data_IF_403357653184
#
_entry.id   IF_403357653184
#
_cell.length_a   1.000
_cell.length_b   1.000
_cell.length_c   1.000
_cell.angle_alpha   90.00
_cell.angle_beta   90.00
_cell.angle_gamma   90.00
#
_symmetry.space_group_name_H-M   'P 1'
#
loop_
_entity.id
_entity.type
_entity.pdbx_description
1 polymer ?
#
# COMPACT_ATOMS: atom_id res chain seq x y z
N UNK A 1 14.71 -68.83 13.10
CA UNK A 1 15.31 -68.92 12.08
C UNK A 1 15.24 -68.14 11.12
N UNK A 2 16.69 -67.11 10.88
CA UNK A 2 16.50 -65.99 10.21
C UNK A 2 16.55 -64.66 11.18
N UNK A 3 17.50 -64.35 11.72
CA UNK A 3 19.14 -63.29 11.02
C UNK A 3 18.31 -62.35 10.93
N UNK A 4 18.79 -60.66 11.78
CA UNK A 4 18.73 -59.75 11.25
C UNK A 4 20.25 -59.48 11.64
N UNK A 5 21.21 -58.89 11.12
CA UNK A 5 22.58 -58.61 10.89
C UNK A 5 22.58 -56.98 11.19
N UNK A 6 23.24 -57.46 12.52
CA UNK A 6 23.92 -55.73 12.87
C UNK A 6 24.57 -55.35 12.07
N UNK A 7 24.97 -53.67 12.02
CA UNK A 7 26.37 -52.85 11.35
C UNK A 7 26.38 -52.31 12.82
N UNK A 8 27.51 -52.42 12.95
CA UNK A 8 28.30 -51.35 13.70
C UNK A 8 28.76 -50.32 13.30
N UNK A 9 28.19 -49.13 13.72
CA UNK A 9 28.99 -47.54 13.66
C UNK A 9 29.58 -47.09 14.82
N UNK A 10 31.14 -47.31 15.33
CA UNK A 10 31.73 -46.54 15.76
C UNK A 10 31.33 -45.82 16.58
N UNK A 11 32.26 -46.01 18.65
CA UNK A 11 32.20 -45.41 19.40
C UNK A 11 33.32 -44.31 19.26
N UNK A 12 33.58 -43.23 19.29
CA UNK A 12 34.86 -42.06 20.12
C UNK A 12 34.70 -41.83 21.52
N UNK A 13 35.64 -41.49 22.42
CA UNK A 13 35.54 -41.78 23.57
C UNK A 13 35.32 -40.39 24.22
N UNK A 14 34.14 -40.29 25.25
CA UNK A 14 34.05 -39.31 26.07
C UNK A 14 34.95 -38.91 26.82
N UNK A 15 35.74 -37.87 27.06
CA UNK A 15 36.61 -37.04 27.93
C UNK A 15 35.51 -36.47 29.16
N UNK A 16 36.67 -36.65 30.37
CA UNK A 16 36.00 -36.38 31.78
C UNK A 16 35.50 -34.77 31.99
N UNK A 17 34.14 -34.74 32.31
CA UNK A 17 33.74 -33.86 33.14
C UNK A 17 32.10 -33.93 33.37
N UNK A 18 32.48 -35.26 34.83
CA UNK A 18 31.06 -34.59 35.93
C UNK A 18 29.72 -34.60 35.40
N UNK A 19 28.99 -35.48 35.34
CA UNK A 19 27.76 -36.13 35.60
C UNK A 19 26.90 -34.98 36.25
N UNK A 20 26.65 -34.32 36.13
CA UNK A 20 25.27 -33.59 37.45
C UNK A 20 23.63 -34.80 36.61
N UNK A 21 23.34 -35.09 37.64
CA UNK A 21 21.67 -35.94 37.46
C UNK A 21 21.09 -34.73 38.02
N UNK A 22 19.90 -33.99 37.18
CA UNK A 22 19.38 -33.55 38.10
C UNK A 22 17.63 -33.99 37.33
N UNK A 23 17.18 -34.97 38.33
CA UNK A 23 16.07 -35.82 38.20
C UNK A 23 14.53 -34.54 37.90
N UNK A 24 14.50 -34.21 36.95
CA UNK A 24 12.75 -33.51 37.01
C UNK A 24 11.57 -34.12 36.33
N UNK A 25 11.20 -35.42 37.16
CA UNK A 25 10.16 -36.16 37.01
C UNK A 25 8.77 -35.44 37.16
N UNK A 26 8.42 -34.26 36.22
CA UNK A 26 6.98 -33.97 36.23
C UNK A 26 6.51 -34.69 35.35
N UNK A 27 5.59 -35.89 35.98
CA UNK A 27 4.24 -36.09 35.36
C UNK A 27 3.26 -35.73 35.44
N UNK A 28 2.54 -34.87 34.16
CA UNK A 28 1.45 -33.72 34.27
C UNK A 28 0.77 -34.90 33.00
N UNK A 29 0.13 -35.70 33.41
CA UNK A 29 -1.09 -36.48 32.83
C UNK A 29 -1.98 -35.47 32.51
N UNK A 30 -1.86 -34.78 31.02
CA UNK A 30 -3.08 -34.70 30.59
C UNK A 30 -2.89 -34.86 28.81
N UNK A 31 -4.13 -35.79 27.95
CA UNK A 31 -3.83 -36.22 27.10
C UNK A 31 -3.27 -35.74 26.17
N UNK A 32 -2.18 -36.21 25.62
CA UNK A 32 -1.39 -35.53 24.86
C UNK A 32 -0.33 -36.43 24.02
N UNK A 33 0.11 -36.30 22.89
CA UNK A 33 1.02 -36.85 21.95
C UNK A 33 1.91 -37.02 22.30
N UNK A 34 2.80 -37.88 22.86
CA UNK A 34 4.30 -38.19 22.89
C UNK A 34 5.29 -37.28 22.13
N UNK A 35 5.63 -35.97 22.80
CA UNK A 35 6.41 -34.85 22.12
C UNK A 35 7.41 -34.88 23.08
N UNK A 36 8.80 -35.22 22.18
CA UNK A 36 9.88 -35.63 22.82
C UNK A 36 10.74 -33.45 23.37
N UNK A 37 10.96 -33.61 24.16
CA UNK A 37 11.57 -32.02 24.85
C UNK A 37 12.88 -32.02 24.31
N UNK A 38 12.88 -31.00 23.36
CA UNK A 38 14.30 -30.14 23.07
C UNK A 38 14.22 -29.00 23.56
N UNK A 39 15.91 -28.79 23.63
CA UNK A 39 16.36 -27.62 23.91
C UNK A 39 16.26 -26.69 22.64
N UNK A 40 15.23 -25.64 22.39
CA UNK A 40 15.52 -24.82 21.26
C UNK A 40 15.58 -23.39 21.61
N UNK A 41 16.74 -22.62 20.98
CA UNK A 41 16.99 -21.10 20.72
C UNK A 41 16.09 -20.79 19.95
N UNK A 42 15.92 -19.56 20.75
CA UNK A 42 15.19 -18.36 19.80
C UNK A 42 15.85 -18.71 18.42
N UNK A 43 14.83 -18.30 17.46
CA UNK A 43 15.45 -17.94 16.03
C UNK A 43 16.03 -17.16 15.91
N UNK A 44 16.02 -15.86 16.90
CA UNK A 44 16.35 -14.48 16.93
C UNK A 44 17.21 -14.65 18.29
N UNK A 45 18.08 -14.60 18.63
CA UNK A 45 19.48 -14.81 19.78
C UNK A 45 20.73 -13.35 19.83
N UNK A 46 20.35 -13.23 20.91
CA UNK A 46 21.28 -11.75 20.94
C UNK A 46 22.61 -11.70 21.03
N UNK A 47 23.63 -13.11 20.97
CA UNK A 47 24.97 -13.59 20.81
C UNK A 47 25.73 -13.56 19.04
N UNK A 48 24.99 -13.24 18.80
CA UNK A 48 25.35 -12.78 17.36
C UNK A 48 25.30 -11.26 16.60
N UNK A 49 26.47 -10.71 16.16
CA UNK A 49 26.14 -9.31 15.68
C UNK A 49 24.90 -9.06 14.85
N UNK A 50 24.46 -10.01 14.48
CA UNK A 50 22.97 -9.87 13.50
C UNK A 50 21.92 -9.26 13.91
N UNK A 51 21.65 -9.69 15.22
CA UNK A 51 20.83 -8.84 16.35
C UNK A 51 20.81 -7.68 16.08
N UNK A 52 21.82 -6.58 16.47
CA UNK A 52 21.83 -5.62 16.05
C UNK A 52 21.38 -4.63 14.95
N UNK A 53 21.81 -5.57 13.98
CA UNK A 53 20.77 -4.99 12.54
C UNK A 53 19.85 -4.93 12.38
N UNK A 54 18.58 -6.20 12.90
CA UNK A 54 17.48 -6.85 12.47
C UNK A 54 16.57 -5.50 13.37
N UNK A 55 17.31 -5.05 14.71
CA UNK A 55 16.40 -3.72 15.43
C UNK A 55 16.21 -2.80 14.24
N UNK A 56 17.54 -2.25 13.46
CA UNK A 56 17.22 -1.23 12.98
C UNK A 56 16.64 -1.05 11.59
N UNK A 57 15.57 -2.15 10.88
CA UNK A 57 14.79 -2.71 10.03
C UNK A 57 13.35 -2.55 10.54
N UNK A 58 13.11 -3.49 11.37
CA UNK A 58 12.22 -3.32 12.51
C UNK A 58 11.04 -1.63 12.76
N UNK A 59 12.42 -1.30 13.40
CA UNK A 59 12.75 0.21 13.58
C UNK A 59 12.21 1.10 12.30
N UNK A 60 12.88 1.09 10.76
CA UNK A 60 12.32 1.54 10.02
C UNK A 60 11.21 1.41 9.12
N UNK A 61 10.55 0.50 9.39
CA UNK A 61 9.30 0.05 9.51
C UNK A 61 8.23 0.23 10.49
N UNK A 62 8.54 0.51 11.26
CA UNK A 62 7.71 1.46 12.60
C UNK A 62 6.84 -0.27 13.13
N UNK A 63 7.41 -1.65 13.04
CA UNK A 63 6.62 -2.64 13.42
C UNK A 63 7.24 -3.06 14.48
N UNK A 64 6.50 -2.95 15.96
CA UNK A 64 6.65 -3.24 17.17
C UNK A 64 6.45 -5.22 17.26
N UNK A 65 8.01 -5.70 17.66
CA UNK A 65 7.36 -7.56 17.85
C UNK A 65 7.32 -7.77 18.93
N UNK A 66 6.17 -7.93 19.37
CA UNK A 66 5.79 -8.10 20.73
C UNK A 66 5.95 -9.45 21.11
N UNK A 67 6.85 -10.26 20.71
CA UNK A 67 7.89 -11.66 20.78
C UNK A 67 8.76 -11.23 21.34
N UNK A 68 9.12 -10.66 20.65
CA UNK A 68 10.43 -10.43 20.98
C UNK A 68 11.03 -9.37 22.77
N UNK A 69 9.50 -8.57 22.86
CA UNK A 69 9.39 -8.16 23.72
C UNK A 69 9.24 -9.21 25.06
N UNK A 70 8.13 -10.03 25.13
CA UNK A 70 8.03 -10.97 26.03
C UNK A 70 9.29 -11.84 26.01
N UNK A 71 10.30 -12.74 25.35
CA UNK A 71 11.24 -13.32 25.11
C UNK A 71 12.16 -12.41 25.87
N UNK A 72 11.90 -11.25 26.30
CA UNK A 72 13.26 -10.63 26.39
C UNK A 72 12.66 -10.57 27.57
N UNK A 73 11.30 -10.05 28.41
CA UNK A 73 10.67 -10.07 29.71
C UNK A 73 11.09 -11.49 30.73
N UNK A 74 10.90 -12.22 29.89
CA UNK A 74 11.01 -13.66 30.42
C UNK A 74 12.10 -14.33 30.67
N UNK A 75 13.48 -13.40 29.80
CA UNK A 75 14.78 -14.23 30.25
C UNK A 75 15.12 -14.28 31.55
N UNK A 76 15.91 -15.15 31.74
CA UNK A 76 16.72 -15.43 32.92
C UNK A 76 18.00 -15.52 33.47
N UNK A 77 18.80 -16.72 34.18
CA UNK A 77 20.34 -16.08 33.69
C UNK A 77 20.68 -17.25 32.90
N UNK A 78 22.31 -17.30 32.42
CA UNK A 78 22.69 -17.51 31.03
C UNK A 78 22.56 -19.16 31.48
N UNK A 79 22.32 -20.29 30.75
CA UNK A 79 21.76 -21.13 30.38
C UNK A 79 20.71 -21.80 31.30
N UNK A 80 19.56 -20.84 31.44
CA UNK A 80 18.28 -20.82 32.27
C UNK A 80 17.47 -20.90 31.58
N UNK A 81 16.06 -21.54 31.46
CA UNK A 81 15.20 -21.87 30.78
C UNK A 81 14.33 -20.00 30.94
N UNK A 82 13.31 -20.01 30.50
CA UNK A 82 12.28 -18.42 30.67
C UNK A 82 11.67 -18.27 31.69
N UNK A 83 11.46 -17.51 32.11
CA UNK A 83 10.47 -17.53 33.55
C UNK A 83 9.53 -16.49 33.52
N UNK A 84 8.55 -16.38 33.31
CA UNK A 84 7.38 -15.55 33.00
C UNK A 84 7.20 -14.16 34.29
N UNK A 85 7.90 -13.04 33.41
CA UNK A 85 8.31 -12.04 34.21
C UNK A 85 9.13 -11.49 35.03
N UNK A 86 10.22 -12.27 34.95
CA UNK A 86 11.72 -12.38 35.67
C UNK A 86 12.22 -10.96 35.48
N UNK A 87 12.15 -10.07 34.70
CA UNK A 87 12.59 -8.98 34.31
C UNK A 87 11.38 -7.96 33.73
N UNK A 88 10.53 -7.80 34.30
CA UNK A 88 9.66 -6.60 34.20
C UNK A 88 10.48 -5.20 33.66
N UNK A 89 11.66 -4.76 34.23
CA UNK A 89 12.09 -3.68 33.82
C UNK A 89 12.50 -3.60 32.61
N UNK A 90 13.09 -4.66 31.89
CA UNK A 90 13.31 -4.65 30.46
C UNK A 90 12.05 -3.89 29.59
N UNK A 91 10.76 -3.91 29.78
CA UNK A 91 9.77 -3.46 29.19
C UNK A 91 9.53 -2.26 28.97
N UNK A 92 9.82 -1.27 30.00
CA UNK A 92 9.90 -0.18 30.23
C UNK A 92 11.24 0.54 29.20
N UNK A 93 12.16 -0.25 28.83
CA UNK A 93 13.39 0.03 28.01
C UNK A 93 12.71 -0.19 26.54
N UNK A 94 12.17 -1.06 26.61
CA UNK A 94 11.23 -1.15 24.78
C UNK A 94 10.30 -0.29 24.83
N UNK A 95 9.38 0.04 25.74
CA UNK A 95 8.75 1.01 25.47
C UNK A 95 9.27 2.59 25.17
N UNK A 96 10.36 2.77 26.24
CA UNK A 96 11.02 3.99 25.52
C UNK A 96 11.53 3.87 24.12
N UNK A 97 12.37 3.34 24.20
CA UNK A 97 12.79 2.49 23.35
C UNK A 97 12.10 3.02 21.47
N UNK A 98 10.49 2.20 21.97
CA UNK A 98 10.02 2.23 20.17
C UNK A 98 9.22 3.76 20.51
N UNK A 99 9.22 4.34 21.88
CA UNK A 99 8.63 5.44 20.91
C UNK A 99 9.14 6.53 21.08
N UNK A 100 10.51 6.93 21.90
CA UNK A 100 11.75 7.58 21.30
C UNK A 100 11.85 7.99 19.94
N UNK A 101 12.62 6.94 19.85
CA UNK A 101 13.60 6.40 18.99
C UNK A 101 12.69 6.24 17.22
N UNK A 102 11.68 6.19 17.02
CA UNK A 102 10.90 6.71 15.54
C UNK A 102 10.25 7.84 15.91
N UNK A 103 10.02 8.39 16.80
CA UNK A 103 10.29 9.96 17.10
C UNK A 103 11.10 10.82 16.20
N UNK A 104 12.49 10.50 16.57
CA UNK A 104 13.67 10.93 16.42
C UNK A 104 13.71 10.56 14.61
N UNK A 105 14.03 9.58 14.39
CA UNK A 105 14.21 9.55 13.19
C UNK A 105 12.99 9.66 12.12
N UNK A 106 11.83 9.34 11.91
CA UNK A 106 10.29 9.97 11.50
C UNK A 106 11.10 11.98 11.54
N UNK A 107 10.97 12.21 12.53
CA UNK A 107 11.47 13.72 12.48
C UNK A 107 12.59 14.36 12.00
N UNK A 108 14.04 13.42 11.78
CA UNK A 108 14.84 13.40 10.67
C UNK A 108 14.69 13.30 9.37
N UNK A 109 13.62 11.79 9.22
CA UNK A 109 13.52 11.90 7.77
C UNK A 109 12.58 13.05 7.11
N UNK A 110 11.53 13.68 8.04
CA UNK A 110 10.70 14.34 7.83
C UNK A 110 11.50 15.66 7.47
N UNK A 111 12.02 16.03 8.42
CA UNK A 111 13.39 17.20 7.73
C UNK A 111 14.33 17.10 6.63
N UNK A 112 14.80 16.09 6.14
CA UNK A 112 15.64 15.83 4.95
C UNK A 112 14.34 15.59 3.72
N UNK A 113 13.45 15.29 4.22
CA UNK A 113 12.37 15.70 2.93
C UNK A 113 11.90 17.05 2.79
N UNK A 114 11.41 18.09 3.82
CA UNK A 114 11.24 19.05 3.80
C UNK A 114 12.57 20.07 3.00
N UNK A 115 13.84 19.57 3.33
CA UNK A 115 15.07 20.59 2.94
C UNK A 115 15.12 19.84 1.41
N UNK A 116 14.95 19.12 0.62
CA UNK A 116 15.04 19.00 -0.48
C UNK A 116 13.77 18.84 -1.25
N UNK A 117 12.62 18.90 -0.57
CA UNK A 117 11.57 19.80 -1.22
C UNK A 117 11.66 21.66 -1.18
N UNK A 118 12.66 21.70 -0.44
CA UNK A 118 12.77 23.49 -0.78
C UNK A 118 14.13 23.23 -1.41
N UNK A 119 15.08 22.38 -1.91
CA UNK A 119 15.75 22.41 -2.40
C UNK A 119 15.44 22.67 -4.00
N UNK A 120 14.76 21.56 -4.20
CA UNK A 120 13.80 21.65 -5.65
C UNK A 120 12.52 22.32 -6.02
N UNK A 121 11.79 22.63 -4.44
CA UNK A 121 11.50 23.90 -5.27
C UNK A 121 11.40 25.35 -5.50
N UNK A 122 12.98 25.98 -4.57
CA UNK A 122 13.39 26.75 -5.30
C UNK A 122 14.19 27.10 -6.41
N UNK A 123 14.56 25.88 -6.89
CA UNK A 123 15.17 26.04 -7.95
C UNK A 123 14.11 26.00 -9.28
N UNK A 124 12.75 25.13 -8.97
CA UNK A 124 11.43 25.55 -10.08
C UNK A 124 11.05 26.76 -9.68
N UNK A 125 10.83 27.38 -8.59
CA UNK A 125 10.06 28.61 -8.34
C UNK A 125 11.17 30.15 -9.28
N UNK A 126 12.50 29.83 -9.03
CA UNK A 126 13.31 30.50 -9.38
C UNK A 126 13.08 31.16 -11.00
N UNK A 127 12.89 29.97 -11.72
CA UNK A 127 12.32 29.78 -12.86
C UNK A 127 11.21 30.04 -13.86
N UNK A 128 10.01 30.17 -12.78
CA UNK A 128 8.50 30.85 -13.49
C UNK A 128 7.40 30.52 -12.75
N UNK A 129 7.62 31.65 -11.44
CA UNK A 129 6.08 31.98 -10.31
C UNK A 129 5.15 33.10 -11.24
N UNK A 130 6.01 34.18 -11.88
CA UNK A 130 5.27 35.26 -12.52
C UNK A 130 4.71 34.93 -14.10
N UNK A 131 5.58 33.57 -14.65
CA UNK A 131 5.55 33.29 -16.06
C UNK A 131 4.46 32.13 -15.93
N UNK A 132 4.17 31.35 -15.06
CA UNK A 132 2.86 30.25 -14.89
C UNK A 132 1.66 30.57 -14.91
N UNK A 133 1.89 31.72 -14.12
CA UNK A 133 0.30 32.02 -13.91
C UNK A 133 -0.07 32.76 -14.92
N UNK A 134 0.43 33.47 -16.18
CA UNK A 134 0.31 34.29 -17.50
C UNK A 134 -0.04 33.00 -17.79
N UNK A 135 0.90 32.00 -18.21
CA UNK A 135 0.73 30.60 -19.07
C UNK A 135 -0.24 29.83 -18.82
N UNK A 136 -0.74 29.54 -17.70
CA UNK A 136 -2.23 29.40 -17.30
C UNK A 136 -3.11 29.75 -18.08
N UNK A 137 -3.29 30.95 -17.57
CA UNK A 137 -4.62 31.71 -18.26
C UNK A 137 -4.14 31.51 -20.25
N UNK A 138 -3.25 31.97 -20.43
CA UNK A 138 -2.71 32.09 -21.60
C UNK A 138 -3.07 30.86 -22.16
N UNK A 139 -2.85 29.32 -21.67
CA UNK A 139 -2.76 28.04 -22.33
C UNK A 139 -4.09 27.75 -21.99
N UNK A 140 -5.09 28.17 -21.28
CA UNK A 140 -6.64 28.20 -20.30
C UNK A 140 -7.03 28.39 -21.94
N UNK A 141 -6.75 30.13 -22.29
CA UNK A 141 -7.81 30.59 -23.55
C UNK A 141 -7.55 29.95 -24.45
N UNK A 142 -6.27 29.46 -24.88
CA UNK A 142 -6.01 29.14 -26.11
C UNK A 142 -6.39 27.65 -26.50
N UNK A 143 -6.51 26.77 -25.94
CA UNK A 143 -6.70 25.34 -25.67
C UNK A 143 -8.43 25.23 -25.31
N UNK A 144 -9.38 26.20 -24.36
CA UNK A 144 -10.37 26.16 -24.33
C UNK A 144 -10.97 25.61 -25.81
N UNK A 145 -12.05 24.86 -25.79
CA UNK A 145 -13.00 24.51 -26.55
C UNK A 145 -14.44 25.15 -26.05
N UNK A 146 -15.35 25.84 -26.63
CA UNK A 146 -16.70 26.10 -26.63
C UNK A 146 -17.41 24.59 -26.26
N UNK A 147 -18.11 25.14 -25.27
CA UNK A 147 -19.08 23.92 -24.53
C UNK A 147 -20.49 23.57 -25.84
N UNK A 148 -19.90 22.32 -26.62
CA UNK A 148 -21.30 21.90 -27.82
C UNK A 148 -22.08 21.67 -26.56
N UNK A 149 -23.34 21.82 -26.81
CA UNK A 149 -24.49 21.71 -26.05
C UNK A 149 -25.44 21.30 -27.39
N UNK A 150 -25.80 20.09 -27.10
CA UNK A 150 -27.09 19.46 -28.49
C UNK A 150 -28.39 20.16 -27.61
N UNK A 151 -28.69 21.22 -28.92
CA UNK A 151 -30.30 21.45 -28.38
C UNK A 151 -30.89 21.29 -29.51
N UNK A 152 -32.52 20.60 -29.71
CA UNK A 152 -33.12 20.43 -30.95
C UNK A 152 -33.16 21.86 -31.87
N UNK A 153 -33.40 22.14 -32.83
CA UNK A 153 -33.89 23.34 -33.51
C UNK A 153 -35.45 23.49 -33.45
N UNK A 154 -36.09 22.52 -33.57
CA UNK A 154 -37.68 22.85 -33.37
C UNK A 154 -37.91 22.34 -32.26
N UNK A 155 -38.47 24.03 -31.21
CA UNK A 155 -39.11 24.45 -29.86
C UNK A 155 -40.50 24.02 -30.10
N UNK A 156 -40.92 23.36 -31.20
CA UNK A 156 -42.68 23.14 -31.28
C UNK A 156 -42.63 21.14 -31.03
N UNK A 157 -41.49 21.12 -31.79
CA UNK A 157 -41.19 19.09 -31.77
C UNK A 157 -41.55 18.59 -30.63
N UNK A 158 -41.56 17.37 -29.98
CA UNK A 158 -41.50 16.33 -28.96
C UNK A 158 -40.62 15.95 -28.39
N UNK A 159 -39.34 16.51 -30.09
CA UNK A 159 -38.12 16.35 -29.16
C UNK A 159 -37.69 17.35 -28.55
N UNK A 160 -38.00 18.39 -28.34
CA UNK A 160 -37.19 19.52 -28.16
C UNK A 160 -38.43 19.43 -26.45
N UNK A 161 -39.41 18.97 -26.09
CA UNK A 161 -40.34 19.07 -24.69
C UNK A 161 -39.45 17.75 -24.04
N UNK A 162 -39.08 16.78 -24.89
CA UNK A 162 -38.25 15.51 -24.19
C UNK A 162 -36.91 16.14 -23.69
N UNK A 163 -36.56 16.62 -24.71
CA UNK A 163 -35.00 17.29 -24.10
C UNK A 163 -34.67 18.17 -22.98
N UNK A 164 -35.66 18.77 -22.64
CA UNK A 164 -36.14 19.96 -21.93
C UNK A 164 -36.73 19.13 -20.55
N UNK A 165 -37.29 17.91 -20.30
CA UNK A 165 -37.63 17.13 -19.47
C UNK A 165 -36.37 16.66 -19.05
N UNK A 166 -35.16 15.61 -19.80
CA UNK A 166 -34.33 15.11 -19.60
C UNK A 166 -33.04 16.07 -19.20
N UNK A 167 -33.60 17.18 -19.31
CA UNK A 167 -32.49 17.90 -18.79
C UNK A 167 -32.74 18.90 -17.84
N UNK A 168 -33.78 18.64 -17.46
CA UNK A 168 -34.51 19.07 -16.00
C UNK A 168 -33.67 18.79 -14.64
N UNK A 169 -33.91 19.75 -13.69
CA UNK A 169 -33.46 19.79 -12.53
C UNK A 169 -34.25 18.44 -11.70
N UNK A 170 -35.59 18.48 -11.63
CA UNK A 170 -36.06 17.42 -10.94
C UNK A 170 -36.15 15.89 -11.37
N UNK A 171 -35.78 15.94 -13.02
CA UNK A 171 -35.40 14.43 -13.94
C UNK A 171 -34.27 13.95 -13.11
N UNK A 172 -33.12 14.97 -12.73
CA UNK A 172 -31.87 14.81 -12.67
C UNK A 172 -31.97 14.03 -10.67
N UNK A 173 -32.83 14.62 -10.00
CA UNK A 173 -32.78 14.24 -8.83
C UNK A 173 -33.82 13.02 -8.52
N UNK A 174 -34.38 12.57 -9.69
CA UNK A 174 -35.42 11.71 -9.68
C UNK A 174 -34.60 9.96 -9.83
N UNK A 175 -33.24 10.52 -10.92
CA UNK A 175 -32.09 9.22 -11.15
C UNK A 175 -31.62 8.96 -9.82
N UNK A 176 -31.19 10.41 -8.88
CA UNK A 176 -30.34 10.24 -7.95
C UNK A 176 -30.58 9.25 -7.11
N UNK A 177 -32.46 9.99 -6.62
CA UNK A 177 -33.36 8.90 -5.67
C UNK A 177 -33.48 7.61 -6.12
N UNK A 178 -33.48 6.99 -7.40
CA UNK A 178 -33.78 5.55 -7.30
C UNK A 178 -32.44 4.68 -7.74
N UNK A 179 -31.33 5.66 -7.76
CA UNK A 179 -29.69 4.90 -7.73
C UNK A 179 -29.76 4.80 -6.04
N UNK A 180 -29.75 5.81 -4.98
CA UNK A 180 -29.97 5.31 -3.79
C UNK A 180 -31.01 4.27 -2.86
N UNK A 181 -31.81 4.48 -3.80
CA UNK A 181 -32.98 3.32 -3.27
C UNK A 181 -32.54 2.05 -3.58
N UNK A 182 -32.14 2.00 -5.14
CA UNK A 182 -31.30 0.27 -5.99
C UNK A 182 -30.02 0.18 -4.09
N UNK A 183 -29.54 1.02 -3.76
CA UNK A 183 -28.34 0.86 -3.38
C UNK A 183 -29.18 0.08 -2.07
N UNK A 184 -30.00 1.08 -1.41
CA UNK A 184 -30.85 0.53 0.07
C UNK A 184 -31.32 -0.68 -0.19
N UNK A 185 -31.91 -1.02 -1.28
CA UNK A 185 -32.33 -2.15 -1.57
C UNK A 185 -32.30 -3.42 -1.53
N UNK A 186 -30.64 -3.28 -1.92
CA UNK A 186 -29.49 -4.08 -2.33
C UNK A 186 -29.11 -4.81 -0.79
N UNK A 187 -28.91 -3.71 0.00
CA UNK A 187 -28.15 -3.82 1.55
C UNK A 187 -28.79 -4.60 2.14
N UNK A 188 -30.72 -4.33 1.85
CA UNK A 188 -31.14 -5.29 2.66
C UNK A 188 -31.65 -6.92 2.10
N UNK A 189 -31.11 -6.90 1.10
CA UNK A 189 -31.08 -8.21 0.24
C UNK A 189 -29.68 -9.38 1.60
N UNK A 190 -30.70 -9.94 1.84
CA UNK A 190 -29.68 -11.48 2.77
C UNK A 190 -29.41 -12.62 1.69
N UNK A 191 -28.28 -12.87 1.95
CA UNK A 191 -27.12 -14.27 1.73
C UNK A 191 -27.98 -15.26 0.73
N UNK A 192 -28.29 -15.36 -0.06
CA UNK A 192 -28.80 -16.20 -1.18
C UNK A 192 -28.19 -15.94 -2.55
N UNK A 193 -27.29 -16.43 -2.90
CA UNK A 193 -26.44 -16.41 -4.46
C UNK A 193 -25.30 -15.98 -4.34
N UNK A 194 -23.95 -16.37 -4.43
CA UNK A 194 -22.60 -16.48 -5.19
C UNK A 194 -22.71 -15.67 -6.82
N UNK A 195 -23.37 -14.21 -6.40
CA UNK A 195 -23.30 -13.30 -7.48
C UNK A 195 -22.74 -11.98 -7.33
N UNK A 196 -22.03 -12.38 -5.82
CA UNK A 196 -21.47 -10.67 -5.26
C UNK A 196 -20.71 -10.07 -6.64
N UNK A 197 -19.84 -10.40 -7.36
CA UNK A 197 -19.28 -9.44 -8.44
C UNK A 197 -20.01 -8.50 -9.09
N UNK A 198 -21.21 -8.86 -9.53
CA UNK A 198 -22.58 -8.67 -10.78
C UNK A 198 -23.31 -7.64 -9.48
N UNK A 199 -23.14 -7.80 -8.23
CA UNK A 199 -23.84 -6.97 -7.63
C UNK A 199 -22.75 -5.99 -7.27
N UNK A 200 -21.35 -5.57 -7.50
CA UNK A 200 -20.54 -4.55 -7.73
C UNK A 200 -20.79 -3.93 -8.37
N UNK A 201 -20.78 -4.23 -9.88
CA UNK A 201 -21.11 -3.11 -10.58
C UNK A 201 -22.65 -2.72 -10.68
N UNK A 202 -23.58 -3.18 -9.80
CA UNK A 202 -24.59 -2.29 -9.66
C UNK A 202 -24.40 -1.13 -8.24
N UNK A 203 -24.16 -1.56 -7.17
CA UNK A 203 -23.13 -0.30 -6.57
C UNK A 203 -22.39 0.70 -7.08
N UNK A 204 -21.41 -0.07 -8.45
CA UNK A 204 -20.62 1.22 -8.79
C UNK A 204 -21.35 2.39 -9.74
N UNK A 205 -22.38 2.33 -9.73
CA UNK A 205 -23.66 3.52 -10.21
C UNK A 205 -23.66 4.31 -9.62
N UNK A 206 -23.04 4.12 -7.65
CA UNK A 206 -22.76 5.05 -6.76
C UNK A 206 -21.81 6.26 -7.32
N UNK A 207 -20.72 6.12 -8.16
CA UNK A 207 -19.75 6.39 -8.32
C UNK A 207 -20.32 7.71 -9.57
N UNK A 208 -21.89 7.71 -9.94
CA UNK A 208 -22.36 9.02 -10.39
C UNK A 208 -22.64 9.97 -9.48
N UNK A 209 -22.93 9.42 -8.30
CA UNK A 209 -22.81 10.64 -7.10
C UNK A 209 -21.77 11.03 -7.39
N UNK A 210 -20.98 10.63 -7.10
CA UNK A 210 -19.41 11.18 -6.65
C UNK A 210 -19.22 12.34 -8.05
N UNK A 211 -19.48 12.16 -8.79
CA UNK A 211 -19.29 13.40 -10.05
C UNK A 211 -19.99 14.63 -10.42
N UNK A 212 -21.50 14.22 -9.36
CA UNK A 212 -22.39 15.21 -9.49
C UNK A 212 -21.88 16.54 -8.54
N UNK A 213 -21.13 16.08 -6.99
CA UNK A 213 -20.85 17.43 -6.40
C UNK A 213 -19.38 18.34 -7.22
N UNK A 214 -19.45 19.60 -7.48
CA UNK A 214 -18.61 20.46 -8.06
C UNK A 214 -17.17 20.23 -7.82
N UNK A 215 -17.55 20.86 -6.36
CA UNK A 215 -15.86 20.29 -5.85
C UNK A 215 -15.50 18.88 -5.61
N UNK A 216 -16.85 17.81 -5.25
CA UNK A 216 -15.59 16.03 -5.77
C UNK A 216 -15.41 15.51 -6.74
N UNK A 217 -15.94 16.90 -7.84
CA UNK A 217 -15.14 16.07 -9.09
C UNK A 217 -13.72 17.01 -9.36
N UNK A 218 -14.10 18.29 -8.89
CA UNK A 218 -12.25 19.05 -9.45
C UNK A 218 -11.90 17.68 -8.41
N UNK A 219 -11.96 17.45 -6.97
CA UNK A 219 -11.29 16.62 -5.97
C UNK A 219 -10.53 15.42 -6.94
N UNK A 220 -11.63 14.71 -7.17
CA UNK A 220 -11.34 13.55 -7.84
C UNK A 220 -10.33 13.63 -9.51
N UNK A 221 -10.69 14.56 -10.00
CA UNK A 221 -9.71 15.08 -10.88
C UNK A 221 -8.64 15.41 -11.06
N UNK A 222 -7.99 15.95 -9.70
CA UNK A 222 -7.22 16.96 -9.32
C UNK A 222 -5.94 15.45 -8.95
N UNK A 223 -6.97 15.00 -7.94
CA UNK A 223 -6.01 13.75 -7.98
C UNK A 223 -5.85 12.35 -8.73
N UNK A 224 -6.40 11.92 -9.72
CA UNK A 224 -6.63 11.58 -10.73
C UNK A 224 -5.06 12.27 -12.03
N UNK A 225 -5.09 13.29 -12.12
CA UNK A 225 -4.31 14.06 -12.98
C UNK A 225 -2.85 13.59 -11.73
N UNK A 226 -2.67 13.89 -10.87
CA UNK A 226 -1.66 13.22 -10.09
C UNK A 226 -1.22 11.79 -10.20
N UNK A 227 -2.11 10.76 -11.00
CA UNK A 227 -1.32 9.67 -11.37
C UNK A 227 -1.01 9.60 -12.26
N UNK A 228 -0.68 10.68 -13.36
CA UNK A 228 0.17 10.65 -14.97
C UNK A 228 1.41 10.69 -14.28
N UNK A 229 2.10 11.14 -12.92
CA UNK A 229 3.42 10.83 -13.07
C UNK A 229 3.90 9.63 -12.41
N UNK A 230 2.65 8.94 -11.97
CA UNK A 230 2.94 7.75 -10.96
C UNK A 230 3.13 6.64 -11.85
N UNK A 231 3.19 5.98 -12.91
CA UNK A 231 3.45 5.33 -13.62
C UNK A 231 4.60 4.70 -13.84
N UNK A 232 5.79 5.93 -14.28
CA UNK A 232 7.15 5.15 -13.97
C UNK A 232 7.69 4.91 -12.87
N UNK A 233 7.31 5.27 -11.59
CA UNK A 233 7.61 4.90 -10.49
C UNK A 233 7.12 3.41 -10.10
N UNK A 234 5.94 3.23 -10.56
CA UNK A 234 5.13 1.80 -10.30
C UNK A 234 5.90 1.15 -11.63
N UNK A 235 6.45 1.53 -12.14
CA UNK A 235 6.95 0.50 -13.33
C UNK A 235 8.45 0.00 -12.06
N UNK A 236 9.18 1.08 -11.92
CA UNK A 236 10.15 1.02 -11.02
C UNK A 236 10.13 -0.24 -9.97
N UNK A 237 9.40 0.19 -9.05
CA UNK A 237 8.68 -1.20 -8.04
C UNK A 237 8.29 -2.28 -8.63
N UNK A 238 7.67 -2.46 -9.95
CA UNK A 238 7.29 -3.29 -10.56
C UNK A 238 8.18 -4.44 -10.98
N UNK A 239 9.44 -4.14 -11.83
CA UNK A 239 10.82 -4.52 -12.02
C UNK A 239 11.56 -4.80 -10.77
N UNK A 240 11.49 -4.32 -9.54
CA UNK A 240 12.22 -4.59 -8.20
C UNK A 240 11.78 -5.72 -7.92
N UNK A 241 10.29 -5.95 -8.00
CA UNK A 241 9.17 -7.15 -7.61
C UNK A 241 9.33 -8.62 -8.47
N UNK A 242 10.02 -7.88 -9.64
CA UNK A 242 9.96 -9.15 -10.50
C UNK A 242 11.27 -9.67 -10.89
N UNK A 243 12.16 -8.94 -10.71
CA UNK A 243 13.56 -9.37 -10.53
C UNK A 243 13.92 -10.39 -9.37
N UNK A 244 13.23 -10.04 -8.02
CA UNK A 244 13.23 -10.22 -6.45
C UNK A 244 12.38 -11.94 -6.70
N UNK A 245 11.35 -11.76 -7.21
CA UNK A 245 9.96 -13.15 -7.24
C UNK A 245 11.45 -14.24 -8.25
N UNK A 246 11.52 -13.85 -8.75
CA UNK A 246 12.58 -14.68 -10.29
C UNK A 246 13.41 -15.54 -8.96
N UNK A 247 13.94 -14.72 -8.53
CA UNK A 247 15.28 -14.95 -7.67
C UNK A 247 14.92 -15.58 -6.09
N UNK A 248 14.01 -15.40 -6.01
CA UNK A 248 13.58 -16.35 -5.02
C UNK A 248 12.83 -17.75 -5.40
N UNK A 249 12.03 -17.79 -6.28
CA UNK A 249 11.91 -18.91 -7.42
C UNK A 249 12.57 -19.80 -7.38
N UNK A 250 13.83 -19.31 -8.26
CA UNK A 250 14.68 -20.33 -8.77
C UNK A 250 15.99 -20.16 -8.42
N UNK A 251 16.20 -19.37 -7.22
CA UNK A 251 17.92 -19.17 -7.18
C UNK A 251 17.56 -20.21 -5.28
N UNK A 252 16.81 -19.59 -4.70
CA UNK A 252 16.95 -20.10 -2.81
C UNK A 252 15.87 -20.68 -2.14
N UNK A 253 14.62 -20.28 -2.31
CA UNK A 253 13.54 -21.05 -1.80
C UNK A 253 12.55 -21.71 -2.21
N UNK A 254 12.26 -22.35 -3.44
CA UNK A 254 11.41 -22.86 -4.43
C UNK A 254 11.30 -24.54 -3.85
N UNK A 255 12.24 -25.09 -3.23
CA UNK A 255 12.35 -26.44 -3.08
C UNK A 255 11.72 -26.82 -1.23
N UNK A 256 11.60 -25.32 -0.60
CA UNK A 256 11.42 -25.44 0.60
C UNK A 256 9.66 -26.37 0.95
N UNK A 257 9.71 -27.49 2.00
CA UNK A 257 8.43 -28.00 2.24
C UNK A 257 7.27 -27.19 3.01
N UNK A 258 6.27 -27.43 2.36
CA UNK A 258 5.32 -26.44 2.92
C UNK A 258 4.83 -27.50 4.59
N UNK A 259 4.43 -26.76 5.06
CA UNK A 259 4.38 -26.87 6.29
C UNK A 259 3.31 -25.73 6.88
N UNK A 260 1.98 -26.36 7.88
CA UNK A 260 1.32 -25.40 8.08
C UNK A 260 1.58 -24.73 9.59
N UNK A 261 2.37 -25.65 10.09
CA UNK A 261 3.16 -25.10 11.34
C UNK A 261 3.65 -23.91 11.09
N UNK A 262 4.56 -23.83 9.68
CA UNK A 262 5.40 -22.74 9.75
C UNK A 262 5.10 -21.58 8.80
N UNK A 263 5.84 -20.58 9.19
CA UNK A 263 5.05 -19.19 7.90
C UNK A 263 4.89 -19.88 6.65
N UNK A 264 5.61 -20.93 6.18
CA UNK A 264 5.70 -21.28 4.74
C UNK A 264 4.48 -22.63 4.46
N UNK A 265 3.41 -22.05 3.73
CA UNK A 265 2.64 -22.99 3.80
C UNK A 265 1.88 -22.61 2.61
N UNK A 266 0.80 -23.70 1.90
CA UNK A 266 0.00 -23.44 0.99
C UNK A 266 -0.09 -22.32 0.43
N UNK A 267 -0.51 -21.18 1.12
CA UNK A 267 -0.80 -20.09 0.65
C UNK A 267 0.13 -18.87 0.48
N UNK A 268 1.01 -19.39 1.05
CA UNK A 268 2.16 -18.68 1.38
C UNK A 268 3.75 -18.75 1.28
N UNK A 269 3.64 -19.39 -0.34
CA UNK A 269 4.82 -19.89 -1.15
C UNK A 269 5.69 -19.45 -1.86
N UNK A 270 7.04 -20.01 -2.47
CA UNK A 270 8.01 -19.58 -3.17
C UNK A 270 7.85 -20.67 -4.24
N UNK A 271 7.01 -21.26 -4.74
CA UNK A 271 7.15 -22.18 -5.73
C UNK A 271 6.18 -22.23 -7.08
N UNK A 272 5.50 -21.00 -7.11
CA UNK A 272 5.35 -20.19 -8.00
C UNK A 272 5.69 -18.63 -8.28
N UNK A 273 5.97 -17.98 -9.46
CA UNK A 273 6.13 -16.84 -9.40
C UNK A 273 4.83 -16.02 -9.04
N UNK A 274 3.56 -16.27 -9.17
CA UNK A 274 2.66 -15.65 -8.92
C UNK A 274 2.17 -15.19 -7.38
N UNK A 275 2.93 -16.52 -6.39
CA UNK A 275 2.37 -16.89 -5.14
C UNK A 275 4.05 -15.85 -4.47
N UNK A 276 5.52 -16.37 -5.30
CA UNK A 276 6.10 -15.67 -4.35
C UNK A 276 6.45 -14.05 -4.41
N UNK A 277 5.19 -13.13 -5.57
CA UNK A 277 5.08 -12.38 -6.04
C UNK A 277 4.14 -11.79 -4.82
N UNK A 278 2.96 -12.44 -4.45
CA UNK A 278 2.28 -12.03 -3.30
C UNK A 278 3.02 -12.06 -1.81
N UNK A 279 3.71 -13.10 -2.06
CA UNK A 279 4.33 -13.23 -0.47
C UNK A 279 5.32 -12.00 -0.50
N UNK A 280 6.17 -11.49 -1.35
CA UNK A 280 7.33 -10.30 -1.61
C UNK A 280 6.48 -9.19 -1.32
N UNK A 281 5.21 -9.52 -1.87
CA UNK A 281 4.14 -7.94 -1.76
C UNK A 281 3.54 -8.05 -0.20
N UNK A 282 3.00 -9.39 0.43
CA UNK A 282 2.92 -9.50 1.91
C UNK A 282 4.21 -8.69 2.94
N UNK A 283 5.34 -9.22 2.36
CA UNK A 283 6.84 -8.70 3.18
C UNK A 283 6.77 -7.24 2.98
N UNK A 284 7.16 -6.65 1.18
CA UNK A 284 6.72 -4.73 0.93
C UNK A 284 5.11 -4.70 2.09
N UNK A 285 4.59 -4.86 2.43
CA UNK A 285 3.29 -4.60 3.23
C UNK A 285 3.75 -4.03 4.98
N UNK A 286 4.62 -4.90 5.35
CA UNK A 286 5.68 -4.99 6.82
C UNK A 286 4.53 -5.92 7.54
N UNK A 287 3.85 -7.20 6.77
CA UNK A 287 3.15 -7.91 7.63
C UNK A 287 3.87 -9.72 7.64
N UNK A 288 4.29 -9.78 8.73
CA UNK A 288 4.71 -10.91 9.23
C UNK A 288 6.14 -11.50 8.61
N UNK A 289 7.05 -10.16 7.55
CA UNK A 289 7.80 -10.89 7.33
C UNK A 289 9.34 -11.14 8.05
N UNK A 290 9.03 -10.68 9.69
CA UNK A 290 10.17 -10.93 10.73
C UNK A 290 9.85 -12.86 10.97
N UNK A 291 8.80 -13.42 10.91
CA UNK A 291 8.44 -14.80 10.59
C UNK A 291 8.44 -15.22 9.65
N UNK A 292 8.78 -15.17 8.22
CA UNK A 292 8.89 -15.36 6.86
C UNK A 292 10.54 -15.57 6.56
N UNK A 293 10.96 -14.37 7.34
CA UNK A 293 12.42 -14.41 6.80
C UNK A 293 13.57 -15.72 7.77
N UNK A 294 13.25 -16.17 8.86
CA UNK A 294 13.84 -17.26 9.53
C UNK A 294 13.50 -18.53 9.46
N UNK A 295 11.96 -18.89 8.82
CA UNK A 295 11.60 -19.65 7.89
C UNK A 295 12.37 -20.07 7.01
N UNK A 296 13.41 -19.00 6.06
CA UNK A 296 13.49 -19.73 4.71
C UNK A 296 15.17 -20.19 4.86
N UNK A 297 15.93 -19.36 6.34
CA UNK A 297 17.07 -19.94 6.43
C UNK A 297 17.48 -22.07 6.23
N UNK A 298 18.92 -21.57 6.72
CA UNK A 298 19.45 -23.44 6.65
C UNK A 298 18.84 -24.06 7.66
N UNK A 299 19.18 -25.56 6.86
CA UNK A 299 18.09 -26.97 7.41
C UNK A 299 16.98 -26.58 7.65
N UNK A 300 16.12 -26.43 6.72
CA UNK A 300 14.64 -26.50 6.21
C UNK A 300 14.81 -27.91 6.10
N UNK A 301 13.44 -28.61 6.10
CA UNK A 301 12.89 -29.50 5.55
C UNK A 301 12.31 -29.57 4.18
N UNK A 302 13.36 -30.60 2.93
CA UNK A 302 12.70 -30.04 1.60
C UNK A 302 11.49 -30.73 1.11
N UNK A 303 11.27 -30.55 -0.30
CA UNK A 303 9.93 -31.28 -0.51
C UNK A 303 10.04 -32.33 -1.06
N UNK A 304 9.30 -33.59 -0.66
CA UNK A 304 10.07 -34.98 -1.23
C UNK A 304 10.14 -35.49 -2.56
N UNK A 305 9.56 -34.11 -3.20
CA UNK A 305 9.60 -33.96 -4.70
C UNK A 305 10.95 -33.82 -5.31
N UNK A 306 11.73 -33.15 -4.21
CA UNK A 306 13.23 -33.02 -4.75
C UNK A 306 13.76 -33.39 -4.07
N UNK A 307 15.45 -34.13 -4.74
CA UNK A 307 16.18 -34.86 -4.72
C UNK A 307 17.24 -34.12 -3.54
N UNK A 308 16.68 -32.83 -3.13
CA UNK A 308 17.76 -32.17 -2.24
C UNK A 308 18.26 -32.60 -0.80
N UNK A 309 19.14 -32.42 -0.55
CA UNK A 309 19.27 -32.67 0.95
C UNK A 309 19.53 -31.61 1.79
N UNK A 310 19.72 -30.76 1.16
CA UNK A 310 19.72 -29.20 1.99
C UNK A 310 18.55 -28.11 1.57
N UNK A 311 17.66 -27.73 2.26
CA UNK A 311 16.76 -26.47 1.83
C UNK A 311 16.90 -24.82 2.47
N UNK A 312 16.82 -24.03 2.00
CA UNK A 312 16.83 -22.59 2.86
C UNK A 312 18.84 -22.10 2.65
N UNK A 313 19.03 -21.00 2.99
CA UNK A 313 19.84 -20.51 2.89
C UNK A 313 20.17 -19.19 4.23
N UNK A 314 21.17 -18.91 4.60
CA UNK A 314 21.24 -17.85 5.28
C UNK A 314 21.62 -16.81 4.52
N UNK A 315 21.57 -16.95 2.95
CA UNK A 315 21.69 -16.00 2.74
C UNK A 315 20.02 -15.11 2.20
N UNK A 316 19.15 -15.83 2.76
CA UNK A 316 17.53 -15.01 3.04
C UNK A 316 17.60 -13.64 3.69
N UNK A 317 19.22 -13.66 4.98
CA UNK A 317 18.91 -12.68 5.85
C UNK A 317 19.15 -11.22 4.89
N UNK A 318 20.12 -11.22 3.87
CA UNK A 318 20.59 -10.47 3.23
C UNK A 318 19.32 -9.99 1.69
N UNK A 319 19.05 -11.37 1.36
CA UNK A 319 17.30 -11.48 1.10
C UNK A 319 16.63 -10.39 0.56
N UNK A 320 15.72 -10.68 2.00
CA UNK A 320 14.57 -10.19 2.82
C UNK A 320 15.11 -8.70 2.96
N UNK A 321 16.20 -8.43 4.06
CA UNK A 321 16.86 -7.07 4.63
C UNK A 321 17.09 -6.24 3.14
N UNK A 322 17.38 -6.66 2.13
CA UNK A 322 17.92 -5.67 1.17
C UNK A 322 16.48 -5.35 0.43
N UNK A 323 15.68 -6.75 0.27
CA UNK A 323 14.70 -6.15 -0.52
C UNK A 323 13.34 -5.22 0.08
N UNK A 324 13.59 -5.69 1.84
CA UNK A 324 12.11 -4.31 2.42
C UNK A 324 13.23 -3.08 2.17
N UNK A 325 14.12 -3.11 2.47
CA UNK A 325 15.05 -2.03 2.46
C UNK A 325 14.87 -0.74 0.99
N UNK A 326 15.55 -1.52 -0.05
CA UNK A 326 15.11 -0.95 -1.44
C UNK A 326 13.36 -0.35 -1.44
N UNK A 327 12.55 -1.46 -1.68
CA UNK A 327 11.36 -1.31 -1.81
C UNK A 327 10.75 -0.11 -1.10
N UNK A 328 10.79 -0.06 0.43
CA UNK A 328 11.04 1.09 1.62
C UNK A 328 11.45 2.87 0.65
N UNK A 329 12.30 2.32 0.18
CA UNK A 329 12.99 4.01 0.01
C UNK A 329 12.02 3.78 -1.33
N UNK A 330 12.11 2.56 -2.42
CA UNK A 330 10.83 2.93 -3.77
C UNK A 330 10.13 3.53 -3.67
N UNK A 331 9.29 3.09 -2.55
CA UNK A 331 7.88 3.42 -2.03
C UNK A 331 7.78 5.09 -1.43
N UNK A 332 8.41 5.66 -0.83
CA UNK A 332 8.53 6.69 -0.27
C UNK A 332 9.06 7.73 -1.43
N UNK A 333 10.19 7.27 -2.51
CA UNK A 333 9.80 8.50 -3.83
C UNK A 333 8.74 8.70 -4.50
N UNK A 334 7.73 7.90 -5.01
CA UNK A 334 6.88 8.03 -5.35
C UNK A 334 5.54 9.31 -4.74
N UNK A 335 5.38 8.91 -3.32
CA UNK A 335 4.57 9.57 -2.78
C UNK A 335 5.41 11.09 -2.41
N UNK A 336 6.80 11.19 -2.35
CA UNK A 336 7.55 12.76 -2.73
C UNK A 336 7.16 13.03 -3.57
N UNK A 337 7.20 12.54 -4.88
CA UNK A 337 7.17 12.61 -6.59
C UNK A 337 4.97 13.68 -6.77
N UNK A 338 4.68 12.63 -5.84
CA UNK A 338 2.97 12.73 -6.35
C UNK A 338 3.21 14.24 -5.24
N UNK A 339 3.05 14.44 -4.14
CA UNK A 339 3.00 15.53 -3.47
C UNK A 339 4.36 16.59 -3.86
N UNK A 340 5.04 16.84 -4.97
CA UNK A 340 6.11 17.43 -5.29
C UNK A 340 4.88 17.88 -6.45
N UNK A 341 4.16 17.42 -7.49
CA UNK A 341 3.49 17.41 -8.36
C UNK A 341 2.07 18.21 -8.28
N UNK A 342 1.69 18.37 -6.84
CA UNK A 342 1.03 18.77 -6.19
C UNK A 342 0.57 19.52 -5.45
N UNK A 343 1.64 20.12 -4.92
CA UNK A 343 2.38 21.25 -4.37
C UNK A 343 1.76 21.92 -5.17
N UNK A 344 2.29 22.47 -6.10
CA UNK A 344 1.98 23.58 -7.14
C UNK A 344 0.34 23.47 -7.30
N UNK A 345 -0.72 23.04 -7.01
CA UNK A 345 -2.16 23.12 -6.81
C UNK A 345 -2.54 23.38 -5.51
N UNK A 346 -1.65 22.54 -4.55
CA UNK A 346 -2.21 22.75 -2.59
C UNK A 346 -1.51 24.26 -2.43
N UNK A 347 -0.95 24.63 -2.86
CA UNK A 347 -0.36 26.45 -2.66
C UNK A 347 -0.53 27.60 -3.31
N UNK A 348 -1.58 27.00 -4.35
CA UNK A 348 -2.04 28.13 -5.30
C UNK A 348 -3.49 28.77 -5.03
N UNK A 349 -2.50 30.23 -4.23
CA UNK A 349 -3.58 30.72 -3.01
C UNK A 349 -4.65 31.24 -4.44
N UNK A 350 -5.82 30.76 -3.43
CA UNK A 350 -7.40 30.91 -4.49
C UNK A 350 -7.59 32.44 -4.66
N UNK A 351 -6.86 33.46 -4.85
CA UNK A 351 -7.26 35.06 -5.09
C UNK A 351 -7.38 35.78 -5.95
N UNK A 352 -6.44 35.17 -7.01
CA UNK A 352 -5.97 35.40 -8.12
C UNK A 352 -6.50 34.75 -9.16
N UNK A 353 -7.47 34.55 -10.04
CA UNK A 353 -7.47 33.91 -11.11
C UNK A 353 -7.70 32.29 -10.78
N UNK A 354 -8.56 31.73 -10.10
CA UNK A 354 -8.56 30.12 -9.71
C UNK A 354 -9.22 29.84 -11.47
N UNK A 355 -9.41 28.30 -11.56
CA UNK A 355 -9.94 27.76 -12.58
C UNK A 355 -11.54 28.25 -12.82
N UNK A 356 -11.90 28.53 -11.67
CA UNK A 356 -13.32 28.35 -11.39
C UNK A 356 -14.13 29.44 -12.31
N UNK A 357 -13.69 30.90 -11.75
CA UNK A 357 -14.93 31.39 -12.65
C UNK A 357 -14.56 31.40 -14.01
N UNK A 358 -13.67 30.70 -14.55
CA UNK A 358 -13.43 30.41 -16.04
C UNK A 358 -14.14 29.20 -16.73
N UNK A 359 -14.44 28.60 -16.09
CA UNK A 359 -15.30 27.14 -15.85
C UNK A 359 -17.24 27.85 -16.14
N UNK A 360 -17.53 28.95 -15.20
CA UNK A 360 -18.26 29.51 -14.95
C UNK A 360 -18.57 30.46 -16.20
N UNK A 361 -17.61 31.06 -16.37
CA UNK A 361 -17.97 31.80 -17.89
C UNK A 361 -18.05 30.79 -19.01
N UNK A 362 -17.22 29.69 -19.65
CA UNK A 362 -18.05 28.69 -20.40
C UNK A 362 -19.00 28.34 -20.76
N UNK A 363 -19.80 28.05 -19.09
CA UNK A 363 -21.02 27.41 -18.95
C UNK A 363 -22.12 27.93 -19.18
N UNK A 364 -22.14 29.62 -18.96
CA UNK A 364 -22.62 30.95 -19.41
C UNK A 364 -22.71 30.58 -20.86
N UNK A 365 -21.12 30.95 -21.76
CA UNK A 365 -21.11 30.91 -23.21
C UNK A 365 -22.03 29.88 -23.54
N UNK A 366 -22.00 28.38 -23.38
CA UNK A 366 -22.65 27.43 -24.14
C UNK A 366 -24.75 27.77 -23.97
N UNK A 367 -25.00 28.52 -23.12
CA UNK A 367 -26.22 29.00 -23.16
C UNK A 367 -26.86 29.86 -23.98
N UNK A 368 -25.31 30.87 -24.72
CA UNK A 368 -25.68 32.01 -25.70
C UNK A 368 -25.58 31.06 -27.50
N UNK A 369 -24.30 29.85 -27.10
CA UNK A 369 -23.89 29.79 -27.97
C UNK A 369 -23.90 28.08 -28.12
N UNK A 370 -25.26 27.16 -28.63
CA UNK A 370 -25.00 25.85 -28.49
C UNK A 370 -24.38 24.96 -29.19
N UNK A 371 -24.20 25.61 -30.68
CA UNK A 371 -23.47 24.97 -31.41
C UNK A 371 -22.10 25.29 -31.80
N UNK A 372 -21.47 25.93 -31.10
CA UNK A 372 -20.30 26.07 -30.38
C UNK A 372 -19.21 26.49 -31.76
N UNK A 373 -20.43 27.87 -32.47
CA UNK A 373 -19.74 28.31 -34.07
C UNK A 373 -18.96 29.66 -33.54
N UNK A 374 -18.89 30.21 -32.18
CA UNK A 374 -17.81 30.76 -31.92
C UNK A 374 -17.69 32.11 -31.99
N UNK A 375 -18.91 33.06 -32.28
CA UNK A 375 -18.98 34.67 -33.44
C UNK A 375 -20.62 34.47 -32.41
N UNK A 376 -20.68 35.94 -32.08
CA UNK A 376 -22.17 36.53 -32.01
C UNK A 376 -22.26 37.17 -32.94
N UNK A 377 -23.73 37.03 -33.19
CA UNK A 377 -24.54 37.92 -33.92
C UNK A 377 -24.76 39.51 -33.34
N UNK A 378 -23.76 40.42 -34.52
CA UNK A 378 -24.28 41.90 -34.02
C UNK A 378 -25.08 42.42 -33.15
N UNK A 379 -26.25 41.80 -33.02
CA UNK A 379 -27.32 42.60 -31.92
C UNK A 379 -27.26 42.14 -30.40
N UNK A 380 -26.41 41.53 -29.93
CA UNK A 380 -26.23 41.28 -28.69
C UNK A 380 -24.97 41.78 -27.78
N UNK A 381 -24.60 42.51 -28.67
CA UNK A 381 -23.12 43.35 -27.90
C UNK A 381 -22.81 44.57 -26.52
N UNK A 382 -24.40 44.90 -26.47
CA UNK A 382 -24.37 45.40 -25.77
C UNK A 382 -24.80 44.63 -24.15
N UNK A 383 -26.08 44.28 -23.97
CA UNK A 383 -26.54 43.86 -22.37
C UNK A 383 -25.96 42.45 -22.15
N UNK A 384 -25.65 41.19 -23.06
CA UNK A 384 -25.35 40.29 -23.07
C UNK A 384 -23.48 40.45 -22.47
N UNK A 385 -22.90 41.08 -23.16
CA UNK A 385 -21.24 41.03 -22.71
C UNK A 385 -20.99 41.71 -21.20
N UNK A 386 -22.30 42.73 -21.03
CA UNK A 386 -22.10 43.35 -19.85
C UNK A 386 -22.65 42.36 -18.71
N UNK A 387 -23.58 41.76 -18.85
CA UNK A 387 -23.79 40.54 -17.67
C UNK A 387 -22.46 38.95 -18.04
N UNK A 388 -22.20 39.12 -18.66
CA UNK A 388 -21.24 37.97 -19.02
C UNK A 388 -19.86 38.73 -18.14
N UNK A 389 -19.33 40.20 -17.70
CA UNK A 389 -18.42 40.60 -17.60
C UNK A 389 -18.39 40.39 -15.82
N UNK A 390 -20.16 41.07 -15.30
CA UNK A 390 -20.34 41.13 -14.20
C UNK A 390 -20.43 39.99 -13.63
N UNK A 391 -20.15 39.01 -14.26
CA UNK A 391 -20.13 37.73 -13.96
C UNK A 391 -18.77 36.92 -12.99
N UNK A 392 -18.12 38.12 -14.01
CA UNK A 392 -16.70 37.17 -14.13
C UNK A 392 -15.83 38.19 -12.80
N UNK A 393 -16.35 39.61 -12.88
CA UNK A 393 -15.15 40.80 -11.88
C UNK A 393 -16.13 40.52 -10.55
#
# INVERSE_FOLDING_TARGET
MQLVTGRQRSEKPAGPFGAVSSSCQDRSFFGGGVRRRVFENSACWWHQGAWRQEHWFEFWNCLPNPRVLKHSVDATCEEQGPSPGYRMELSIFYVVYFMVFPFFFVNIFVALIIITFQEQGDKVMSECSLEKSKRACIDFAISTKPLTRYMPQDKQSFQYKTWTFVVSPPFEYFIMAMIALNTVVLMMKNNFINLSFLRLFRAARLIKLLRRGYTIRILLWTFVQSFKALPYVCLLVAVLFFIYAIMACRWVFGNIALDDDTSINQHNTFRTFLQALMLLFRGATGEAWHEIMPSCLSNRACDEHTNASECGSDFAYFYFVSFIFLCSFLMLNPFVAVIMDNFEYLTRDSSILGPHPLDELIRVWAEYDPAACSVFGHPLRGRGLEEMVSVVV
#
